data_IF_318421924486
#
_entry.id   IF_318421924486
#
_cell.length_a   1.000
_cell.length_b   1.000
_cell.length_c   1.000
_cell.angle_alpha   90.00
_cell.angle_beta   90.00
_cell.angle_gamma   90.00
#
_symmetry.space_group_name_H-M   'P 1'
#
loop_
_entity.id
_entity.type
_entity.pdbx_description
1 polymer ?
#
# COMPACT_ATOMS: atom_id res chain seq x y z
N UNK A 1 -33.09 62.15 -38.00
CA UNK A 1 -31.72 61.50 -37.98
C UNK A 1 -31.31 61.24 -36.61
N UNK A 2 -30.74 60.09 -36.34
CA UNK A 2 -29.81 59.90 -35.92
C UNK A 2 -29.24 61.07 -34.71
N UNK A 3 -28.41 60.74 -33.66
CA UNK A 3 -27.55 59.77 -33.13
C UNK A 3 -27.71 59.53 -31.55
N UNK A 4 -27.93 58.39 -31.06
CA UNK A 4 -26.76 57.89 -29.96
C UNK A 4 -25.92 58.50 -29.42
N UNK A 5 -26.06 57.94 -27.90
CA UNK A 5 -25.61 57.90 -26.74
C UNK A 5 -25.69 56.80 -26.07
N UNK A 6 -25.18 55.73 -26.11
CA UNK A 6 -23.91 55.26 -25.22
C UNK A 6 -24.14 55.77 -24.03
N UNK A 7 -24.77 54.55 -23.10
CA UNK A 7 -23.65 54.56 -21.27
C UNK A 7 -23.77 52.63 -21.12
N UNK A 8 -23.10 52.30 -21.30
CA UNK A 8 -22.68 51.12 -21.37
C UNK A 8 -23.01 50.60 -19.83
N UNK A 9 -24.27 49.65 -19.54
CA UNK A 9 -24.60 49.29 -18.09
C UNK A 9 -23.72 48.13 -18.16
N UNK A 10 -22.65 48.24 -17.29
CA UNK A 10 -21.96 46.66 -17.27
C UNK A 10 -21.92 45.98 -16.56
N UNK A 11 -22.01 44.56 -17.31
CA UNK A 11 -20.84 43.65 -16.82
C UNK A 11 -21.23 42.90 -15.21
N UNK A 12 -22.52 42.69 -15.12
CA UNK A 12 -22.51 41.87 -13.96
C UNK A 12 -23.00 40.28 -14.87
N UNK A 13 -22.44 39.75 -15.79
CA UNK A 13 -22.18 38.09 -15.65
C UNK A 13 -22.03 37.87 -14.22
N UNK A 14 -23.43 37.05 -13.51
CA UNK A 14 -23.63 36.16 -12.82
C UNK A 14 -22.38 35.36 -13.18
N UNK A 15 -20.80 35.83 -12.91
CA UNK A 15 -20.48 34.25 -12.99
C UNK A 15 -20.19 33.52 -11.70
N UNK A 16 -21.55 32.05 -12.07
CA UNK A 16 -21.81 31.37 -11.31
C UNK A 16 -20.20 30.47 -11.80
N UNK A 17 -19.56 30.67 -11.05
CA UNK A 17 -18.44 29.70 -10.73
C UNK A 17 -19.21 28.98 -9.96
N UNK A 18 -19.83 28.01 -10.28
CA UNK A 18 -19.76 26.54 -10.08
C UNK A 18 -18.77 26.23 -9.26
N UNK A 19 -18.23 26.65 -7.64
CA UNK A 19 -17.24 26.36 -6.79
C UNK A 19 -17.20 24.65 -6.79
N UNK A 20 -16.78 23.77 -7.67
CA UNK A 20 -16.53 22.81 -7.48
C UNK A 20 -16.41 22.14 -6.00
N UNK A 21 -17.39 21.65 -5.49
CA UNK A 21 -17.27 20.63 -4.43
C UNK A 21 -16.10 20.21 -4.07
N UNK A 22 -15.57 20.60 -3.10
CA UNK A 22 -14.27 19.87 -2.84
C UNK A 22 -14.34 18.55 -1.75
N UNK A 23 -15.17 18.04 -2.63
CA UNK A 23 -15.73 16.91 -2.27
C UNK A 23 -14.94 15.78 -3.74
N UNK A 24 -14.51 14.38 -2.73
CA UNK A 24 -13.91 13.92 -4.10
C UNK A 24 -13.00 13.59 -4.83
N UNK A 25 -11.54 14.17 -3.90
CA UNK A 25 -10.57 13.55 -4.23
C UNK A 25 -10.26 13.20 -3.03
N UNK A 26 -10.98 11.98 -2.21
CA UNK A 26 -10.08 10.86 -1.31
C UNK A 26 -9.41 10.07 -2.25
N UNK A 27 -8.00 10.19 -1.76
CA UNK A 27 -6.81 9.57 -2.43
C UNK A 27 -7.68 7.72 -2.33
N UNK A 28 -7.77 7.18 -3.32
CA UNK A 28 -8.51 5.56 -3.07
C UNK A 28 -6.76 4.56 -2.24
N UNK A 29 -7.58 4.58 -1.24
CA UNK A 29 -6.88 3.98 0.06
C UNK A 29 -6.54 2.14 -0.23
N UNK A 30 -7.39 2.04 -1.04
CA UNK A 30 -7.85 0.02 -0.46
C UNK A 30 -6.23 -0.39 -1.54
N UNK A 31 -6.15 -1.20 -0.93
CA UNK A 31 -4.71 -2.31 -0.91
C UNK A 31 -4.86 -2.78 -2.29
N UNK A 32 -6.09 -3.50 -2.27
CA UNK A 32 -6.65 -4.26 -3.95
C UNK A 32 -6.95 -3.48 -5.04
N UNK A 33 -7.17 -1.99 -4.89
CA UNK A 33 -7.21 -1.55 -6.11
C UNK A 33 -5.89 -1.07 -6.90
N UNK A 34 -5.45 -1.06 -8.01
CA UNK A 34 -4.61 -1.13 -9.11
C UNK A 34 -4.41 0.50 -9.20
N UNK A 35 -5.18 1.38 -8.76
CA UNK A 35 -5.47 3.04 -8.90
C UNK A 35 -5.18 3.51 -7.15
N UNK A 36 -4.25 2.18 -6.48
CA UNK A 36 -4.17 2.89 -5.16
C UNK A 36 -3.23 3.78 -4.91
N UNK A 37 -3.36 5.09 -4.56
CA UNK A 37 -2.44 6.76 -4.03
C UNK A 37 -2.31 6.70 -2.56
N UNK A 38 -2.74 5.50 -1.82
CA UNK A 38 -2.04 5.60 -0.67
C UNK A 38 -0.71 5.70 -0.36
N UNK A 39 -0.46 6.43 0.68
CA UNK A 39 1.43 5.54 1.49
C UNK A 39 1.47 4.10 1.43
N UNK A 40 2.51 3.52 1.69
CA UNK A 40 3.20 2.39 2.17
C UNK A 40 2.19 1.49 2.93
N UNK A 41 1.76 0.60 3.05
CA UNK A 41 0.73 -0.08 3.68
C UNK A 41 1.03 -1.20 4.37
N UNK A 42 2.50 -1.24 4.47
CA UNK A 42 2.64 -2.50 5.83
C UNK A 42 4.14 -1.60 6.13
N UNK A 43 4.62 -2.32 7.52
CA UNK A 43 5.87 -2.54 8.61
C UNK A 43 6.18 -3.67 8.62
N UNK A 44 7.60 -3.44 8.36
CA UNK A 44 8.59 -4.82 8.97
C UNK A 44 8.59 -4.42 10.32
N UNK A 45 8.17 -5.97 10.99
CA UNK A 45 7.84 -5.44 12.69
C UNK A 45 9.25 -6.29 13.10
N UNK A 46 9.66 -7.16 12.71
CA UNK A 46 10.74 -8.09 13.27
C UNK A 46 11.45 -8.59 11.92
N UNK A 47 12.93 -8.91 12.82
CA UNK A 47 13.61 -9.87 11.53
C UNK A 47 14.44 -10.42 12.56
N UNK A 48 14.42 -11.77 12.26
CA UNK A 48 14.97 -12.80 13.53
C UNK A 48 15.55 -13.71 12.74
N UNK A 49 16.99 -14.40 13.04
CA UNK A 49 18.13 -15.35 12.93
C UNK A 49 17.26 -16.78 13.66
N UNK A 50 17.51 -17.99 13.19
CA UNK A 50 16.98 -19.22 13.95
C UNK A 50 17.60 -20.30 13.12
N UNK A 51 17.88 -21.24 14.10
CA UNK A 51 18.14 -22.64 13.34
C UNK A 51 17.43 -23.72 13.49
N UNK A 52 17.58 -24.51 12.52
CA UNK A 52 16.97 -25.76 12.27
C UNK A 52 17.84 -26.53 12.12
N UNK A 53 17.75 -28.14 11.88
CA UNK A 53 18.58 -29.15 11.10
C UNK A 53 19.87 -28.35 10.88
N UNK A 54 21.01 -27.71 11.55
CA UNK A 54 21.86 -27.10 11.09
C UNK A 54 22.00 -26.08 10.14
N UNK A 55 20.79 -25.39 9.71
CA UNK A 55 20.66 -24.24 8.36
C UNK A 55 20.36 -23.12 9.08
N UNK A 56 20.91 -22.25 9.07
CA UNK A 56 20.17 -20.64 9.91
C UNK A 56 18.78 -20.25 8.52
N UNK A 57 18.44 -19.53 9.06
CA UNK A 57 17.50 -19.58 8.44
C UNK A 57 16.83 -17.80 9.39
N UNK A 58 16.51 -16.65 7.68
CA UNK A 58 15.91 -15.62 8.69
C UNK A 58 14.60 -15.75 8.52
N UNK A 59 13.63 -15.06 9.45
CA UNK A 59 12.96 -14.75 9.35
C UNK A 59 12.61 -13.12 9.26
N UNK A 60 11.72 -12.53 8.44
CA UNK A 60 11.44 -11.38 7.94
C UNK A 60 9.73 -11.29 8.26
N UNK A 61 9.56 -10.44 9.39
CA UNK A 61 7.65 -10.63 9.83
C UNK A 61 7.75 -9.16 9.42
N UNK A 62 6.13 -9.37 9.08
CA UNK A 62 5.69 -7.80 8.68
C UNK A 62 3.87 -7.74 9.06
N UNK A 63 3.61 -6.33 9.25
CA UNK A 63 2.45 -6.10 9.56
C UNK A 63 1.89 -5.14 8.55
N UNK A 64 0.68 -5.45 8.52
CA UNK A 64 -0.65 -4.50 7.82
C UNK A 64 -1.44 -4.04 8.62
N UNK A 65 -0.80 -2.47 9.64
CA UNK A 65 -1.76 -2.15 10.87
C UNK A 65 -3.01 -2.08 10.36
N UNK A 66 -3.96 -2.06 11.08
CA UNK A 66 -5.45 -2.04 11.09
C UNK A 66 -5.59 -0.74 10.33
N UNK A 67 -5.02 0.72 10.43
CA UNK A 67 -5.44 1.43 10.01
C UNK A 67 -5.25 1.32 8.44
N UNK A 68 -4.81 0.86 7.74
CA UNK A 68 -4.51 -0.26 6.62
C UNK A 68 -5.19 -0.81 6.10
N UNK A 69 -5.78 -1.65 7.23
CA UNK A 69 -6.38 -2.50 6.70
C UNK A 69 -7.63 -2.33 5.88
N UNK A 70 -8.30 -3.04 4.91
CA UNK A 70 -9.32 -3.04 3.88
C UNK A 70 -10.75 -3.14 5.28
N UNK A 71 -11.64 -2.37 4.37
CA UNK A 71 -13.08 -2.40 5.32
C UNK A 71 -13.72 -3.65 5.21
N UNK A 72 -13.80 -4.45 4.56
CA UNK A 72 -14.28 -5.61 4.32
C UNK A 72 -13.65 -7.02 4.79
N UNK A 73 -12.09 -6.62 5.48
CA UNK A 73 -11.46 -7.53 6.65
C UNK A 73 -11.73 -9.05 6.18
N UNK A 74 -10.96 -9.38 5.03
CA UNK A 74 -11.16 -10.87 4.88
C UNK A 74 -10.54 -11.27 5.57
N UNK A 75 -10.18 -12.37 5.70
CA UNK A 75 -9.41 -13.26 7.06
C UNK A 75 -8.23 -13.78 6.82
N UNK A 76 -7.45 -13.29 5.59
CA UNK A 76 -6.39 -13.41 5.44
C UNK A 76 -5.95 -12.68 3.93
N UNK A 77 -4.64 -12.33 3.37
CA UNK A 77 -4.36 -11.41 2.45
C UNK A 77 -3.27 -11.82 2.29
N UNK A 78 -3.44 -12.14 0.65
CA UNK A 78 -2.39 -12.97 -0.19
C UNK A 78 -1.08 -11.69 -0.81
N UNK A 79 -0.17 -11.73 -0.08
CA UNK A 79 1.01 -10.90 0.22
C UNK A 79 2.25 -11.84 -0.83
N UNK A 80 3.17 -11.25 -1.98
CA UNK A 80 4.05 -11.28 -2.62
C UNK A 80 5.21 -10.68 -1.92
N UNK A 81 6.37 -11.07 -1.75
CA UNK A 81 7.72 -10.81 -0.60
C UNK A 81 8.60 -11.12 -1.56
N UNK A 82 9.55 -10.45 -1.78
CA UNK A 82 10.93 -10.27 -2.31
C UNK A 82 11.71 -9.28 -1.45
N UNK A 83 12.98 -10.54 -0.96
CA UNK A 83 13.67 -9.98 -0.14
C UNK A 83 15.60 -10.03 -0.74
N UNK A 84 15.91 -8.48 -0.60
CA UNK A 84 17.33 -8.61 -1.14
C UNK A 84 17.30 -9.24 -2.87
N UNK A 85 17.97 -9.93 -2.34
CA UNK A 85 18.47 -11.26 -3.93
C UNK A 85 17.97 -12.84 -3.29
N UNK A 86 16.95 -12.79 -2.64
CA UNK A 86 16.18 -14.20 -1.86
C UNK A 86 15.03 -14.17 -3.03
N UNK A 87 14.92 -15.62 -3.33
CA UNK A 87 13.58 -16.16 -4.44
C UNK A 87 12.37 -15.17 -3.22
N UNK A 88 11.31 -14.74 -4.41
CA UNK A 88 10.51 -14.36 -4.35
C UNK A 88 9.43 -15.41 -3.76
N UNK A 89 8.25 -15.26 -2.81
CA UNK A 89 7.70 -16.27 -1.73
C UNK A 89 6.38 -15.91 -1.92
N UNK A 90 5.47 -16.25 -1.37
CA UNK A 90 3.99 -16.10 -1.32
C UNK A 90 3.52 -16.10 0.40
N UNK A 91 3.17 -15.62 0.53
CA UNK A 91 2.35 -15.51 2.16
C UNK A 91 0.86 -15.48 1.92
N UNK A 92 0.29 -15.94 3.22
CA UNK A 92 -1.17 -15.40 3.55
C UNK A 92 -1.00 -14.93 4.82
N UNK A 93 -0.83 -13.62 5.02
CA UNK A 93 -1.20 -12.93 6.15
C UNK A 93 -2.58 -13.21 6.60
N UNK A 94 -2.50 -13.05 7.89
CA UNK A 94 -3.76 -13.66 8.71
C UNK A 94 -4.20 -12.46 10.03
N UNK A 95 -5.62 -12.29 10.14
CA UNK A 95 -5.89 -11.07 10.75
C UNK A 95 -5.93 -11.87 12.23
N UNK A 96 -5.11 -10.46 12.90
CA UNK A 96 -5.06 -11.10 14.56
C UNK A 96 -6.46 -10.25 15.12
N UNK A 97 -6.25 -10.19 16.65
CA UNK A 97 -7.48 -9.34 16.91
C UNK A 97 -7.38 -8.28 17.38
N UNK A 98 -6.55 -7.61 17.23
CA UNK A 98 -5.92 -6.08 16.69
C UNK A 98 -6.71 -5.71 15.45
N UNK A 99 -7.64 -6.21 14.92
CA UNK A 99 -7.41 -5.73 13.41
C UNK A 99 -6.59 -5.76 12.31
N UNK A 100 -5.05 -5.89 13.05
CA UNK A 100 -4.00 -5.81 12.12
C UNK A 100 -3.52 -7.43 10.93
N UNK A 101 -2.75 -7.37 10.00
CA UNK A 101 -2.30 -8.71 9.31
C UNK A 101 -1.50 -9.03 9.69
N UNK A 102 -0.78 -9.83 9.85
CA UNK A 102 0.96 -10.50 10.62
C UNK A 102 1.12 -11.59 9.12
N UNK A 103 2.23 -11.26 8.75
CA UNK A 103 2.72 -12.31 8.05
C UNK A 103 4.13 -12.43 8.20
N UNK A 104 5.06 -13.51 7.34
CA UNK A 104 6.45 -13.58 7.66
C UNK A 104 7.01 -14.17 6.53
N UNK A 105 8.08 -13.96 5.66
CA UNK A 105 8.60 -14.51 5.05
C UNK A 105 9.98 -15.54 5.53
N UNK A 106 10.38 -16.64 5.16
CA UNK A 106 11.45 -17.15 5.92
C UNK A 106 12.19 -17.50 4.56
N UNK A 107 13.69 -17.41 4.76
CA UNK A 107 14.90 -17.17 4.01
C UNK A 107 15.81 -18.03 4.39
N UNK A 108 16.61 -18.91 3.81
CA UNK A 108 18.20 -19.48 4.18
C UNK A 108 18.74 -18.94 4.56
N UNK A 109 19.36 -18.43 5.23
CA UNK A 109 20.32 -17.08 5.75
C UNK A 109 21.68 -16.87 5.07
N UNK A 110 21.96 -15.71 4.05
CA UNK A 110 23.15 -15.81 3.50
C UNK A 110 24.42 -15.09 4.28
N UNK A 111 24.11 -14.79 5.08
CA UNK A 111 25.30 -13.86 5.97
C UNK A 111 24.58 -12.24 5.85
N UNK A 112 23.68 -11.43 5.55
CA UNK A 112 23.22 -10.55 5.28
C UNK A 112 22.71 -9.62 7.08
N UNK A 113 22.91 -8.40 7.26
CA UNK A 113 22.17 -7.80 8.34
C UNK A 113 21.56 -7.07 8.31
N UNK A 114 21.26 -6.69 6.60
CA UNK A 114 20.24 -5.70 6.18
C UNK A 114 19.01 -6.03 5.37
N UNK A 115 18.14 -5.70 5.56
CA UNK A 115 16.66 -7.16 4.96
C UNK A 115 15.85 -6.13 4.06
N UNK A 116 15.86 -5.55 3.27
CA UNK A 116 14.98 -5.03 2.53
C UNK A 116 13.78 -6.06 1.37
N UNK A 117 12.78 -5.96 2.30
CA UNK A 117 10.97 -6.51 1.55
C UNK A 117 10.24 -5.38 0.92
N UNK A 118 10.58 -5.90 -0.84
CA UNK A 118 9.35 -5.63 -1.05
C UNK A 118 8.18 -5.75 -1.48
N UNK A 119 7.20 -5.82 -0.59
CA UNK A 119 6.30 -6.54 -0.40
C UNK A 119 4.29 -6.01 -1.54
N UNK A 120 3.89 -6.73 -2.18
CA UNK A 120 2.73 -6.14 -2.81
C UNK A 120 1.61 -7.29 -2.22
N UNK A 121 0.50 -6.72 -2.99
CA UNK A 121 -1.00 -7.77 -2.49
C UNK A 121 -0.85 -8.50 -3.92
N UNK A 122 -1.06 -10.02 -3.85
CA UNK A 122 -0.98 -11.07 -4.62
C UNK A 122 -2.16 -10.87 -5.58
N UNK A 123 -2.51 -10.12 -6.42
CA UNK A 123 -3.96 -11.09 -7.16
C UNK A 123 -3.99 -11.98 -8.25
N UNK A 124 -4.31 -12.90 -7.22
CA UNK A 124 -4.24 -14.91 -7.68
C UNK A 124 -5.40 -14.72 -9.14
N UNK A 125 -6.18 -14.22 -9.73
CA UNK A 125 -6.75 -14.16 -10.72
C UNK A 125 -6.03 -13.42 -11.85
N UNK A 126 -4.84 -12.36 -11.80
CA UNK A 126 -4.55 -11.98 -12.91
C UNK A 126 -2.81 -12.20 -12.28
N UNK A 127 -2.26 -12.95 -11.35
CA UNK A 127 -0.93 -13.52 -11.55
C UNK A 127 0.10 -12.77 -11.52
N UNK A 128 -0.20 -11.61 -10.81
CA UNK A 128 1.10 -10.66 -10.26
C UNK A 128 0.39 -9.45 -9.05
N UNK A 129 1.69 -8.94 -8.31
CA UNK A 129 1.42 -8.30 -7.43
C UNK A 129 1.24 -6.71 -7.81
N UNK A 130 -0.12 -5.67 -7.07
CA UNK A 130 -0.09 -4.34 -7.12
C UNK A 130 0.48 -4.02 -5.92
N UNK A 131 0.41 -2.84 -6.11
CA UNK A 131 0.75 -1.51 -4.80
C UNK A 131 2.38 -1.78 -3.85
N UNK A 132 3.10 -2.07 -4.82
CA UNK A 132 4.24 -2.59 -4.18
C UNK A 132 4.50 -1.41 -3.25
N UNK A 133 5.56 -1.91 -2.23
CA UNK A 133 6.44 -0.67 -1.22
C UNK A 133 7.68 -1.43 -1.05
N UNK A 134 8.76 -0.50 -0.67
CA UNK A 134 9.71 -1.41 -0.03
C UNK A 134 10.06 -0.80 1.35
N UNK A 135 10.62 -2.08 2.09
CA UNK A 135 10.62 -1.62 3.90
C UNK A 135 11.86 -2.45 4.17
N UNK A 136 12.80 -1.51 5.24
CA UNK A 136 13.85 -2.42 4.77
C UNK A 136 13.98 -2.16 6.94
N UNK A 137 14.57 -3.50 7.27
CA UNK A 137 14.80 -3.88 8.60
C UNK A 137 16.53 -4.35 8.97
N UNK A 138 17.17 -4.15 10.26
CA UNK A 138 18.10 -4.99 10.08
C UNK A 138 18.07 -6.05 11.45
N UNK A 139 19.07 -6.80 11.19
CA UNK A 139 18.85 -8.26 12.15
C UNK A 139 19.19 -8.02 13.54
#
# INVERSE_FOLDING_TARGET
>A
MKRLLFALIGFALLSSCLKKLPEVESANTNIFDTAYAGERWFVVEDVYLYTTNNTQYVEVEYKIPQSFAPDLSPTGIMVEGNCNDYDSQLDSAIIGSDGSYYGGFNYQYDGSTNFCLEAGVFIRELDYSINKFTECADL
#
